data_IF_997433210872
#
_entry.id   IF_997433210872
#
_cell.length_a   1.000
_cell.length_b   1.000
_cell.length_c   1.000
_cell.angle_alpha   90.00
_cell.angle_beta   90.00
_cell.angle_gamma   90.00
#
_symmetry.space_group_name_H-M   'P 1'
#
loop_
_entity.id
_entity.type
_entity.pdbx_description
1 polymer ?
#
# COMPACT_ATOMS: atom_id res chain seq x y z
N UNK A 1 20.05 -16.92 11.16
CA UNK A 1 18.53 -17.07 10.86
C UNK A 1 18.30 -15.77 10.53
N UNK A 2 17.52 -15.37 9.15
CA UNK A 2 17.23 -14.13 8.99
C UNK A 2 15.82 -14.39 7.73
N UNK A 3 15.88 -15.60 7.43
CA UNK A 3 14.56 -15.80 6.32
C UNK A 3 13.31 -15.46 7.48
N UNK A 4 13.06 -16.24 8.03
CA UNK A 4 11.63 -15.76 9.06
C UNK A 4 11.77 -14.45 9.28
N UNK A 5 12.02 -13.93 9.59
CA UNK A 5 12.29 -12.21 9.97
C UNK A 5 11.28 -11.65 9.10
N UNK A 6 12.43 -11.85 7.95
CA UNK A 6 11.68 -11.28 6.35
C UNK A 6 10.27 -11.56 6.20
N UNK A 7 9.86 -13.13 5.81
CA UNK A 7 8.51 -13.06 6.07
C UNK A 7 7.60 -13.15 6.23
N UNK A 8 7.46 -13.11 7.86
CA UNK A 8 6.90 -11.97 8.64
C UNK A 8 6.43 -11.09 8.49
N UNK A 9 7.73 -10.31 7.96
CA UNK A 9 7.73 -8.59 8.18
C UNK A 9 6.77 -8.16 6.68
N UNK A 10 7.13 -9.27 5.56
CA UNK A 10 6.52 -8.78 4.29
C UNK A 10 4.68 -9.63 4.59
N UNK A 11 4.31 -10.47 4.87
CA UNK A 11 3.40 -10.94 5.75
C UNK A 11 2.55 -9.91 6.40
N UNK A 12 3.07 -9.26 7.07
CA UNK A 12 2.27 -8.23 8.08
C UNK A 12 2.62 -6.81 7.38
N UNK A 13 3.18 -6.96 5.91
CA UNK A 13 3.39 -5.50 5.49
C UNK A 13 2.20 -5.62 4.14
N UNK A 14 1.85 -7.18 3.82
CA UNK A 14 1.01 -7.87 2.78
C UNK A 14 -0.71 -7.35 3.22
N UNK A 15 -0.73 -8.07 4.65
CA UNK A 15 -2.28 -7.70 5.37
C UNK A 15 -2.25 -5.74 5.45
N UNK A 16 -1.27 -5.34 5.77
CA UNK A 16 -1.33 -3.88 5.74
C UNK A 16 -1.94 -3.07 4.06
N UNK A 17 -1.44 -3.66 3.23
CA UNK A 17 -1.54 -2.99 1.66
C UNK A 17 -2.98 -4.15 1.65
N UNK A 18 -3.17 -5.53 1.75
CA UNK A 18 -4.81 -6.14 1.02
C UNK A 18 -5.81 -4.64 1.93
N UNK A 19 -5.25 -4.58 3.62
CA UNK A 19 -6.92 -3.72 4.07
C UNK A 19 -6.40 -2.08 3.51
N UNK A 20 -5.66 -1.43 2.80
CA UNK A 20 -5.55 0.04 2.34
C UNK A 20 -6.51 -0.21 0.81
N UNK A 21 -5.96 -1.12 0.18
CA UNK A 21 -6.80 -1.29 -1.25
C UNK A 21 -8.48 -1.97 -0.70
N UNK A 22 -8.44 -2.81 0.11
CA UNK A 22 -10.27 -3.21 0.27
C UNK A 22 -10.99 -1.82 0.65
N UNK A 23 -9.98 -1.17 1.69
CA UNK A 23 -10.79 0.36 2.13
C UNK A 23 -10.80 1.59 1.14
N UNK A 24 -10.44 1.57 -0.30
CA UNK A 24 -9.78 2.30 -1.65
C UNK A 24 -11.49 1.71 -2.46
N UNK A 25 -11.32 0.69 -2.53
CA UNK A 25 -12.21 -0.21 -3.20
C UNK A 25 -13.29 0.12 -2.65
N UNK A 26 -13.91 0.09 -1.34
CA UNK A 26 -14.92 0.02 -0.81
C UNK A 26 -15.64 1.60 -0.64
N UNK A 27 -14.63 3.14 -0.87
CA UNK A 27 -14.52 4.70 -0.80
C UNK A 27 -14.36 4.99 0.54
N UNK A 28 -14.35 4.12 1.27
CA UNK A 28 -13.45 5.11 2.66
C UNK A 28 -12.10 5.02 3.15
N UNK A 29 -11.99 6.65 1.67
CA UNK A 29 -10.67 7.67 1.82
C UNK A 29 -10.04 8.15 2.92
N UNK A 30 -10.77 8.03 4.09
CA UNK A 30 -10.31 8.73 5.47
C UNK A 30 -9.74 7.62 6.49
N UNK A 31 -10.61 6.22 6.43
CA UNK A 31 -9.45 5.19 7.13
C UNK A 31 -8.18 4.75 6.06
N UNK A 32 -8.58 4.72 4.78
CA UNK A 32 -7.32 4.71 3.45
C UNK A 32 -5.97 5.68 4.28
N UNK A 33 -6.00 7.13 4.31
CA UNK A 33 -5.40 7.79 4.58
C UNK A 33 -4.70 7.67 6.08
N UNK A 34 -5.54 7.11 7.17
CA UNK A 34 -4.72 6.64 8.40
C UNK A 34 -3.65 5.72 8.59
N UNK A 35 -3.87 5.19 7.19
CA UNK A 35 -3.01 3.75 6.84
C UNK A 35 -1.32 4.23 6.35
N UNK A 36 -1.47 5.80 5.51
CA UNK A 36 -0.05 6.47 4.67
C UNK A 36 0.09 6.70 6.09
N UNK A 37 1.83 6.90 5.89
CA UNK A 37 2.62 7.54 6.63
C UNK A 37 2.15 8.96 6.13
N UNK A 38 1.78 9.73 6.94
CA UNK A 38 1.64 10.91 6.63
C UNK A 38 3.71 11.69 6.34
N UNK A 39 4.14 12.19 5.21
CA UNK A 39 5.08 13.38 4.75
C UNK A 39 4.35 14.50 5.41
N UNK A 40 4.63 15.83 6.31
CA UNK A 40 4.26 16.91 6.98
C UNK A 40 3.34 17.32 5.80
N UNK A 41 1.62 17.60 5.89
CA UNK A 41 1.32 17.94 4.59
C UNK A 41 0.01 17.50 4.51
N UNK A 42 -1.60 18.08 4.42
CA UNK A 42 -2.51 18.35 5.01
C UNK A 42 -3.22 17.04 4.28
N UNK A 43 -3.83 16.72 5.31
CA UNK A 43 -4.78 15.25 5.25
C UNK A 43 -5.67 15.28 3.84
N UNK A 44 -6.05 16.28 3.26
CA UNK A 44 -6.85 16.71 1.91
C UNK A 44 -6.46 16.62 1.01
N UNK A 45 -4.94 16.69 1.10
CA UNK A 45 -4.14 16.10 -0.23
C UNK A 45 -3.93 14.66 -0.84
N UNK A 46 -4.27 14.26 0.99
CA UNK A 46 -3.95 12.58 0.44
C UNK A 46 -5.08 11.72 0.15
N UNK A 47 -6.35 12.42 1.09
CA UNK A 47 -7.51 11.81 0.69
C UNK A 47 -7.84 11.92 -0.87
N UNK A 48 -7.52 13.32 -1.56
CA UNK A 48 -7.72 13.85 -2.93
C UNK A 48 -6.90 12.63 -3.93
N UNK A 49 -5.56 12.56 -3.55
CA UNK A 49 -5.20 11.23 -4.47
C UNK A 49 -5.30 9.75 -3.94
N UNK A 50 -5.97 9.60 -2.97
CA UNK A 50 -6.20 8.05 -3.46
C UNK A 50 -7.33 8.02 -3.90
N UNK A 51 -8.64 9.38 -3.79
CA UNK A 51 -9.82 9.38 -4.76
C UNK A 51 -9.19 9.22 -6.15
N UNK A 52 -8.33 9.84 -6.75
CA UNK A 52 -7.64 9.62 -8.43
C UNK A 52 -7.35 8.34 -8.29
N UNK A 53 -6.45 7.86 -7.45
CA UNK A 53 -6.27 5.87 -7.38
C UNK A 53 -7.06 5.24 -7.72
N UNK A 54 -8.30 5.30 -7.07
CA UNK A 54 -9.79 4.83 -7.02
C UNK A 54 -10.35 5.05 -7.87
N UNK A 55 -10.16 6.36 -8.94
CA UNK A 55 -11.18 6.44 -9.70
C UNK A 55 -9.84 7.25 -10.87
N UNK A 56 -9.83 5.90 -11.98
CA UNK A 56 -8.52 6.32 -12.23
C UNK A 56 -8.97 7.28 -13.80
N UNK A 57 -8.34 8.07 -14.35
CA UNK A 57 -9.63 8.96 -15.35
C UNK A 57 -9.26 8.37 -16.68
N UNK A 58 -8.16 7.63 -16.73
CA UNK A 58 -7.72 5.95 -18.31
C UNK A 58 -8.50 5.46 -17.98
N UNK A 59 -8.31 4.70 -16.71
CA UNK A 59 -8.69 3.46 -16.93
C UNK A 59 -10.25 3.27 -15.96
N UNK A 60 -10.61 4.03 -15.70
CA UNK A 60 -11.64 3.93 -15.03
C UNK A 60 -11.91 3.98 -13.04
N UNK A 61 -12.75 3.38 -12.31
CA UNK A 61 -12.69 3.14 -11.36
C UNK A 61 -12.28 1.60 -10.58
N UNK A 62 -11.44 1.04 -9.75
CA UNK A 62 -10.97 0.40 -9.36
C UNK A 62 -11.58 -0.59 -9.22
N UNK A 63 -11.68 -2.30 -9.24
CA UNK A 63 -12.37 -2.91 -9.08
C UNK A 63 -11.52 -3.86 -8.32
N UNK A 64 -11.11 -4.06 -8.23
CA UNK A 64 -10.36 -5.43 -7.39
C UNK A 64 -8.22 -5.18 -7.24
N UNK A 65 -7.60 -5.96 -6.90
CA UNK A 65 -6.41 -5.98 -6.53
C UNK A 65 -5.59 -7.37 -6.02
N UNK A 66 -4.90 -7.36 -6.57
CA UNK A 66 -3.93 -8.57 -5.95
C UNK A 66 -2.48 -8.66 -5.90
N UNK A 67 -2.09 -9.11 -4.68
CA UNK A 67 -0.52 -9.22 -4.63
C UNK A 67 -0.13 -10.19 -5.34
N UNK A 68 1.34 -9.65 -5.93
CA UNK A 68 1.70 -10.29 -6.99
C UNK A 68 3.17 -11.11 -6.38
N UNK A 69 3.64 -11.95 -7.03
CA UNK A 69 4.80 -12.85 -6.33
C UNK A 69 5.81 -12.11 -6.17
N UNK A 70 6.68 -12.76 -5.04
CA UNK A 70 7.69 -11.77 -4.86
C UNK A 70 7.61 -10.55 -3.45
N UNK A 71 8.70 -10.05 -3.09
CA UNK A 71 9.02 -9.25 -2.07
C UNK A 71 10.21 -8.58 -1.79
N UNK A 72 10.50 -7.17 -1.04
CA UNK A 72 11.70 -7.17 -1.07
C UNK A 72 11.80 -6.73 0.22
N UNK A 73 12.86 -7.16 1.12
CA UNK A 73 12.80 -6.72 2.71
C UNK A 73 13.87 -6.00 2.87
N UNK A 74 14.23 -4.65 3.48
CA UNK A 74 15.19 -4.18 4.02
C UNK A 74 15.23 -3.39 5.29
N UNK A 75 16.12 -3.94 5.75
CA UNK A 75 15.84 -3.91 7.55
C UNK A 75 17.88 -2.90 7.51
N UNK A 76 16.98 -1.53 7.85
CA UNK A 76 18.38 -0.58 8.28
C UNK A 76 18.17 0.36 9.29
N UNK A 77 18.89 0.26 10.28
CA UNK A 77 18.56 1.09 11.37
C UNK A 77 17.43 0.99 12.34
N UNK A 78 16.81 -0.12 12.53
CA UNK A 78 15.68 -0.75 13.19
C UNK A 78 14.61 -0.28 12.45
N UNK A 79 15.00 0.22 11.25
CA UNK A 79 13.46 0.14 10.46
C UNK A 79 13.66 -0.95 9.10
N UNK A 80 12.60 -1.47 9.24
CA UNK A 80 11.49 -2.33 8.41
C UNK A 80 11.16 -2.00 7.45
N UNK A 81 11.67 -1.96 6.29
CA UNK A 81 11.04 -1.52 4.81
C UNK A 81 11.02 -3.10 3.99
N UNK A 82 9.25 -3.15 3.32
CA UNK A 82 9.00 -4.39 3.01
C UNK A 82 8.08 -3.43 1.40
N UNK A 83 8.70 -3.73 0.44
CA UNK A 83 7.86 -3.59 -1.08
C UNK A 83 7.12 -4.86 -1.51
N UNK A 84 5.90 -4.38 -1.72
CA UNK A 84 5.36 -5.65 -2.15
C UNK A 84 4.88 -5.08 -3.62
N UNK A 85 4.82 -6.23 -4.75
CA UNK A 85 4.38 -5.80 -5.78
C UNK A 85 2.96 -6.38 -5.86
N UNK A 86 1.88 -5.44 -6.44
CA UNK A 86 0.28 -5.36 -6.79
C UNK A 86 0.14 -5.24 -7.93
N UNK A 87 -0.99 -6.07 -8.38
CA UNK A 87 -1.84 -5.31 -9.32
C UNK A 87 -3.23 -5.01 -9.12
N UNK A 88 -3.73 -4.08 -10.07
CA UNK A 88 -4.51 -3.14 -9.55
C UNK A 88 -5.58 -3.22 -11.08
N UNK A 89 -6.67 -4.15 -10.83
CA UNK A 89 -8.10 -3.94 -12.13
C UNK A 89 -8.84 -2.74 -11.64
N UNK A 90 -9.01 -1.98 -13.21
CA UNK A 90 -10.02 -0.76 -12.88
C UNK A 90 -10.92 -1.54 -13.91
N UNK A 91 -12.08 -1.06 -13.99
CA UNK A 91 -12.76 -1.33 -15.42
C UNK A 91 -12.73 -1.04 -16.68
N UNK A 92 -11.01 -0.52 -17.67
CA UNK A 92 -10.89 -0.64 -18.30
C UNK A 92 -9.56 -1.33 -18.51
N UNK A 93 -8.53 -1.99 -17.59
CA UNK A 93 -7.51 -2.82 -18.02
C UNK A 93 -7.08 -2.85 -16.27
N UNK A 94 -5.65 -3.36 -16.09
CA UNK A 94 -5.05 -3.68 -14.94
C UNK A 94 -3.53 -2.70 -15.56
N UNK A 95 -3.10 -2.26 -14.03
CA UNK A 95 -1.93 -1.75 -13.84
C UNK A 95 -1.20 -2.15 -12.80
N UNK A 96 0.12 -2.33 -12.72
CA UNK A 96 0.88 -2.75 -11.67
C UNK A 96 1.66 -1.74 -11.02
N UNK A 97 1.69 -1.90 -9.70
CA UNK A 97 2.03 -0.97 -8.58
C UNK A 97 3.00 -1.77 -7.45
N UNK A 98 3.78 -1.31 -6.67
CA UNK A 98 5.01 -1.03 -5.86
C UNK A 98 4.21 -0.62 -4.57
N UNK A 99 4.07 -1.08 -3.97
CA UNK A 99 3.75 -0.47 -2.07
C UNK A 99 4.84 -1.17 -1.42
N UNK A 100 5.29 0.37 -1.02
CA UNK A 100 6.06 0.49 0.20
C UNK A 100 5.80 0.72 1.61
N UNK A 101 6.22 -0.01 2.30
CA UNK A 101 5.75 -0.09 3.58
C UNK A 101 6.51 0.17 4.94
N UNK A 102 6.94 0.78 5.64
CA UNK A 102 7.45 0.97 6.75
C UNK A 102 6.99 0.52 7.89
N UNK A 103 7.45 -0.11 8.82
CA UNK A 103 7.76 -0.37 10.27
C UNK A 103 8.90 -0.11 11.17
N UNK A 104 8.74 1.00 11.99
CA UNK A 104 9.63 1.66 12.96
C UNK A 104 9.34 1.35 14.32
N UNK A 105 8.72 0.26 14.58
CA UNK A 105 8.63 -0.36 16.25
C UNK A 105 6.97 0.52 15.92
N UNK A 106 6.62 1.08 15.27
CA UNK A 106 4.82 1.61 15.61
C UNK A 106 4.11 0.56 14.90
N UNK A 107 4.15 -0.47 14.45
CA UNK A 107 3.06 -0.80 13.61
C UNK A 107 3.71 -0.55 12.13
N UNK A 108 2.70 -1.16 11.09
CA UNK A 108 3.31 -1.14 9.55
C UNK A 108 2.85 0.52 8.86
N UNK A 109 3.16 0.91 8.58
CA UNK A 109 2.51 2.02 7.36
C UNK A 109 2.76 2.51 6.29
N UNK A 110 1.94 2.56 5.27
CA UNK A 110 2.22 2.94 3.94
C UNK A 110 3.15 3.85 3.34
N UNK A 111 4.75 4.19 2.87
CA UNK A 111 5.07 5.44 2.76
C UNK A 111 5.03 5.70 1.47
N UNK A 112 4.61 5.03 0.41
CA UNK A 112 4.43 5.27 -0.80
C UNK A 112 3.72 4.23 -1.61
N UNK A 113 3.09 4.58 -2.61
CA UNK A 113 2.48 4.09 -3.69
C UNK A 113 2.93 4.12 -5.38
N UNK A 114 3.81 3.56 -6.08
CA UNK A 114 4.31 3.53 -7.67
C UNK A 114 4.35 2.69 -8.41
#
# INVERSE_FOLDING_TARGET
MFILTQCGSADAGAKTADRFFSTLVKGNFEKAAKMVALPIGDTTDIISQLQAMADNPVNGRLINFKKSMGFSTTINNGVTRVELPYVLTYEKGTQSFTVIIENRGRGNKIISVR
#
